data_IF_101341135195
#
_entry.id   IF_101341135195
#
_cell.length_a   1.000
_cell.length_b   1.000
_cell.length_c   1.000
_cell.angle_alpha   90.00
_cell.angle_beta   90.00
_cell.angle_gamma   90.00
#
_symmetry.space_group_name_H-M   'P 1'
#
loop_
_entity.id
_entity.type
_entity.pdbx_description
1 polymer ?
#
# COMPACT_ATOMS: atom_id res chain seq x y z
N UNK A 1 -44.91 -28.13 9.82
CA UNK A 1 -44.75 -29.58 9.75
C UNK A 1 -43.87 -29.39 8.31
N UNK A 2 -43.04 -29.64 7.73
CA UNK A 2 -41.83 -30.37 8.67
C UNK A 2 -40.94 -30.38 7.36
N UNK A 3 -39.76 -30.33 7.89
CA UNK A 3 -38.09 -30.48 7.27
C UNK A 3 -37.70 -31.16 6.11
N UNK A 4 -37.62 -30.69 5.39
CA UNK A 4 -36.06 -31.71 4.95
C UNK A 4 -36.45 -33.06 3.81
N UNK A 5 -35.79 -32.81 2.76
CA UNK A 5 -34.67 -33.98 2.07
C UNK A 5 -34.36 -33.44 0.55
N UNK A 6 -33.21 -33.19 0.41
CA UNK A 6 -32.36 -33.74 -0.04
C UNK A 6 -32.47 -34.24 -1.65
N UNK A 7 -31.70 -34.02 -2.44
CA UNK A 7 -30.49 -34.46 -3.52
C UNK A 7 -31.49 -34.42 -4.86
N UNK A 8 -30.72 -34.75 -6.17
CA UNK A 8 -30.69 -34.99 -7.63
C UNK A 8 -30.74 -34.02 -8.65
N UNK A 9 -30.08 -33.14 -9.30
CA UNK A 9 -29.11 -33.69 -10.46
C UNK A 9 -30.16 -32.96 -11.55
N UNK A 10 -29.72 -31.94 -12.44
CA UNK A 10 -29.87 -32.18 -13.71
C UNK A 10 -29.25 -30.68 -14.19
N UNK A 11 -27.68 -30.69 -14.56
CA UNK A 11 -27.16 -30.97 -15.70
C UNK A 11 -27.29 -30.24 -17.07
N UNK A 12 -26.55 -29.04 -17.41
CA UNK A 12 -25.44 -28.78 -18.16
C UNK A 12 -26.38 -28.63 -19.48
N UNK A 13 -25.54 -27.30 -20.10
CA UNK A 13 -25.93 -26.85 -21.39
C UNK A 13 -24.53 -25.69 -21.91
N UNK A 14 -23.13 -25.80 -22.41
CA UNK A 14 -23.11 -24.88 -23.35
C UNK A 14 -21.79 -24.73 -23.07
N UNK A 15 -20.59 -26.04 -23.48
CA UNK A 15 -19.72 -25.75 -24.05
C UNK A 15 -19.30 -24.49 -25.12
N UNK A 16 -17.58 -24.10 -24.63
CA UNK A 16 -16.92 -23.80 -25.85
C UNK A 16 -15.79 -22.71 -25.47
N UNK A 17 -15.06 -23.30 -24.92
CA UNK A 17 -13.47 -22.67 -25.05
C UNK A 17 -12.22 -23.27 -24.95
N UNK A 18 -12.02 -24.07 -25.61
CA UNK A 18 -10.68 -24.37 -25.42
C UNK A 18 -9.41 -24.61 -24.55
N UNK A 19 -9.29 -24.64 -23.33
CA UNK A 19 -8.10 -23.86 -23.03
C UNK A 19 -7.06 -25.35 -22.82
N UNK A 20 -6.69 -24.87 -23.78
CA UNK A 20 -5.12 -25.84 -24.13
C UNK A 20 -4.16 -25.62 -23.37
N UNK A 21 -3.34 -26.27 -23.14
CA UNK A 21 -1.64 -25.74 -22.60
C UNK A 21 -1.64 -26.25 -20.90
N UNK A 22 -2.33 -26.94 -20.61
CA UNK A 22 -1.75 -27.57 -19.06
C UNK A 22 0.04 -27.60 -19.22
N UNK A 23 0.53 -26.79 -18.56
CA UNK A 23 2.26 -27.03 -18.47
C UNK A 23 2.47 -26.95 -17.26
N UNK A 24 2.99 -28.10 -16.51
CA UNK A 24 3.51 -28.27 -15.87
C UNK A 24 5.10 -27.96 -15.58
N UNK A 25 5.53 -26.96 -15.05
CA UNK A 25 6.72 -26.66 -14.86
C UNK A 25 6.96 -26.53 -12.75
N UNK A 26 7.39 -27.30 -12.52
CA UNK A 26 8.09 -27.63 -11.31
C UNK A 26 8.96 -26.54 -11.07
N UNK A 27 8.92 -25.57 -9.98
CA UNK A 27 10.40 -25.02 -10.20
C UNK A 27 10.39 -24.58 -8.31
N UNK A 28 11.29 -25.57 -7.70
CA UNK A 28 11.41 -25.78 -6.45
C UNK A 28 12.38 -24.23 -6.28
N UNK A 29 11.70 -23.47 -5.39
CA UNK A 29 11.93 -21.71 -5.58
C UNK A 29 12.77 -22.24 -3.87
N UNK A 30 14.17 -22.36 -4.00
CA UNK A 30 14.61 -22.81 -2.35
C UNK A 30 15.78 -21.21 -2.34
N UNK A 31 15.67 -20.76 -1.22
CA UNK A 31 16.21 -19.76 -0.42
C UNK A 31 16.95 -18.73 -1.25
N UNK A 32 16.70 -17.88 -0.98
CA UNK A 32 17.51 -16.51 -0.70
C UNK A 32 17.18 -15.18 -0.22
N UNK A 33 16.57 -15.59 1.16
CA UNK A 33 15.92 -14.63 2.08
C UNK A 33 17.37 -13.91 2.02
N UNK A 34 17.40 -13.00 1.42
CA UNK A 34 18.56 -12.06 1.57
C UNK A 34 18.09 -10.89 2.75
N UNK A 35 18.96 -11.07 3.85
CA UNK A 35 18.31 -10.42 4.67
C UNK A 35 18.76 -8.58 4.05
N UNK A 36 17.29 -7.98 3.92
CA UNK A 36 17.10 -6.68 3.42
C UNK A 36 17.77 -6.10 4.96
N UNK A 37 19.10 -5.43 4.50
CA UNK A 37 20.03 -4.24 5.19
C UNK A 37 19.10 -3.10 5.30
N UNK A 38 17.99 -2.95 5.96
CA UNK A 38 17.45 -1.55 5.91
C UNK A 38 18.28 -0.25 6.44
N UNK A 39 18.60 0.07 5.26
CA UNK A 39 19.81 1.20 5.40
C UNK A 39 19.75 2.23 6.42
N UNK A 40 19.95 2.58 7.74
CA UNK A 40 19.24 3.83 8.47
C UNK A 40 19.51 5.01 7.78
N UNK A 41 18.94 5.87 7.38
CA UNK A 41 18.59 6.91 6.81
C UNK A 41 18.44 7.80 7.81
N UNK A 42 19.54 8.98 8.26
CA UNK A 42 19.96 10.12 8.98
C UNK A 42 17.91 10.90 8.99
N UNK A 43 17.76 11.85 10.24
CA UNK A 43 16.60 12.06 10.76
C UNK A 43 16.57 12.90 9.25
N UNK A 44 16.93 13.73 9.00
CA UNK A 44 17.43 14.52 7.91
C UNK A 44 16.94 14.14 6.54
N UNK A 45 17.80 13.19 6.22
CA UNK A 45 17.18 12.45 4.83
C UNK A 45 15.35 11.57 4.83
N UNK A 46 15.06 11.22 6.19
CA UNK A 46 13.95 10.88 5.91
C UNK A 46 12.87 11.74 6.07
N UNK A 47 13.19 12.87 7.10
CA UNK A 47 11.86 14.01 6.97
C UNK A 47 11.71 14.56 5.32
N UNK A 48 13.45 14.92 4.81
CA UNK A 48 13.35 15.19 3.25
C UNK A 48 12.21 14.17 2.57
N UNK A 49 12.67 13.10 2.59
CA UNK A 49 11.74 12.23 2.32
C UNK A 49 10.18 12.17 2.34
N UNK A 50 9.85 12.00 3.08
CA UNK A 50 8.79 12.68 4.00
C UNK A 50 7.92 14.16 3.65
N UNK A 51 8.76 15.08 3.21
CA UNK A 51 8.31 16.31 2.84
C UNK A 51 7.43 16.31 1.11
N UNK A 52 8.54 15.50 0.63
CA UNK A 52 8.68 14.80 -0.99
C UNK A 52 7.67 14.38 -1.72
N UNK A 53 7.00 13.20 -0.97
CA UNK A 53 6.27 12.63 -0.76
C UNK A 53 4.45 13.26 -0.50
N UNK A 54 4.71 14.19 0.51
CA UNK A 54 3.37 15.16 1.16
C UNK A 54 3.68 15.94 0.02
N UNK A 55 4.34 16.85 -0.62
CA UNK A 55 4.26 17.69 -2.21
C UNK A 55 4.20 17.18 -3.34
N UNK A 56 4.34 15.75 -3.53
CA UNK A 56 3.50 14.97 -4.04
C UNK A 56 1.91 14.50 -4.09
N UNK A 57 1.61 14.62 -3.27
CA UNK A 57 0.31 14.38 -2.80
C UNK A 57 -0.36 16.20 -3.01
N UNK A 58 0.68 17.24 -2.57
CA UNK A 58 -0.15 18.70 -2.65
C UNK A 58 -0.30 18.92 -3.92
N UNK A 59 0.76 18.30 -4.71
CA UNK A 59 0.82 18.54 -6.63
C UNK A 59 -0.74 17.95 -6.91
N UNK A 60 -1.28 16.75 -7.12
CA UNK A 60 -2.21 16.45 -6.92
C UNK A 60 -3.59 16.76 -6.07
N UNK A 61 -3.54 18.07 -5.76
CA UNK A 61 -4.64 18.57 -4.32
C UNK A 61 -5.25 17.80 -3.50
N UNK A 62 -4.19 16.78 -2.82
CA UNK A 62 -4.85 15.39 -2.01
C UNK A 62 -4.04 15.34 -0.80
N UNK A 63 -3.36 16.43 -0.58
CA UNK A 63 -2.68 16.50 0.77
C UNK A 63 -3.50 16.66 2.10
N UNK A 64 -3.60 15.43 2.94
CA UNK A 64 -3.66 15.45 4.08
C UNK A 64 -3.01 16.47 4.68
N UNK A 65 -3.70 17.35 5.89
CA UNK A 65 -3.67 17.79 6.70
C UNK A 65 -2.64 17.73 7.85
N UNK A 66 -2.87 16.48 8.47
CA UNK A 66 -1.95 16.52 9.84
C UNK A 66 -1.01 15.69 9.16
N UNK A 67 0.01 15.38 7.76
CA UNK A 67 1.01 15.07 7.85
C UNK A 67 2.29 16.15 8.02
N UNK A 68 2.08 17.36 7.66
CA UNK A 68 3.01 18.17 8.40
C UNK A 68 3.19 18.66 9.42
N UNK A 69 2.14 18.24 10.14
CA UNK A 69 1.60 18.54 11.32
C UNK A 69 2.91 17.17 12.32
N UNK A 70 2.75 15.91 11.91
CA UNK A 70 3.59 15.52 12.55
C UNK A 70 5.16 15.19 12.26
N UNK A 71 5.50 16.16 11.08
CA UNK A 71 6.59 16.45 10.85
C UNK A 71 7.38 17.50 11.71
N UNK A 72 6.28 18.50 11.95
CA UNK A 72 6.67 19.62 13.43
C UNK A 72 6.96 19.21 14.59
N UNK A 73 5.74 18.19 14.62
CA UNK A 73 6.51 17.34 16.00
C UNK A 73 7.46 16.38 16.13
N UNK A 74 7.51 15.62 15.39
CA UNK A 74 8.98 15.11 14.97
C UNK A 74 10.28 15.76 15.38
N UNK A 75 10.14 17.18 14.89
CA UNK A 75 11.45 17.79 14.69
C UNK A 75 11.34 18.57 15.82
N UNK A 76 10.32 18.38 16.99
CA UNK A 76 10.50 18.81 18.57
C UNK A 76 11.12 17.87 18.79
N UNK A 77 10.55 16.38 18.51
CA UNK A 77 10.82 15.25 19.42
C UNK A 77 12.44 15.02 19.19
N UNK A 78 12.82 15.19 18.10
CA UNK A 78 14.01 14.85 17.96
C UNK A 78 15.34 15.87 18.36
N UNK A 79 14.60 17.07 18.55
CA UNK A 79 15.79 18.30 19.56
C UNK A 79 16.07 17.95 20.99
N UNK A 80 14.47 16.95 21.22
CA UNK A 80 14.83 16.50 22.50
C UNK A 80 15.13 15.15 22.96
N UNK A 81 16.39 14.63 21.91
CA UNK A 81 16.79 13.77 22.14
C UNK A 81 15.97 12.31 21.94
N UNK A 82 14.55 12.45 21.45
CA UNK A 82 13.36 11.31 21.71
C UNK A 82 13.57 11.15 19.71
N UNK A 83 14.64 10.78 19.25
CA UNK A 83 15.01 10.52 17.75
C UNK A 83 13.98 9.21 17.37
N UNK A 84 13.79 8.03 18.33
CA UNK A 84 12.82 6.80 17.75
C UNK A 84 11.91 7.34 17.68
N UNK A 85 11.12 8.42 18.23
CA UNK A 85 9.79 8.65 18.40
C UNK A 85 9.70 9.84 16.90
N UNK A 86 10.35 10.78 17.18
CA UNK A 86 10.61 11.73 15.97
C UNK A 86 10.70 10.48 14.13
N UNK A 87 11.23 9.63 14.47
CA UNK A 87 11.73 8.72 13.22
C UNK A 87 10.22 8.27 12.74
N UNK A 88 9.55 7.31 14.10
CA UNK A 88 8.14 6.66 13.63
C UNK A 88 6.82 8.18 13.44
N UNK A 89 7.07 9.51 13.53
CA UNK A 89 6.45 10.44 13.14
C UNK A 89 6.64 10.79 11.93
N UNK A 90 7.84 10.95 11.39
CA UNK A 90 8.19 10.91 9.91
C UNK A 90 7.89 9.73 8.71
N UNK A 91 8.26 8.60 9.39
CA UNK A 91 7.58 7.04 8.55
C UNK A 91 6.17 7.41 8.16
N UNK A 92 5.57 7.49 9.57
CA UNK A 92 4.20 7.75 9.61
C UNK A 92 3.49 9.57 8.40
N UNK A 93 4.15 10.54 8.50
CA UNK A 93 4.32 11.34 7.51
C UNK A 93 4.25 11.10 5.98
N UNK A 94 5.77 10.23 5.87
CA UNK A 94 5.57 9.70 5.04
C UNK A 94 5.08 8.70 3.53
N UNK A 95 4.34 7.87 4.42
CA UNK A 95 3.55 7.18 4.86
C UNK A 95 1.84 7.65 3.96
N UNK A 96 1.44 9.05 4.82
CA UNK A 96 0.48 9.48 4.85
C UNK A 96 -0.04 10.16 3.08
N UNK A 97 1.75 10.68 2.82
CA UNK A 97 1.85 11.78 1.38
C UNK A 97 2.06 10.33 0.14
N UNK A 98 2.24 9.11 0.57
CA UNK A 98 2.08 8.33 -0.72
C UNK A 98 0.43 7.49 -0.82
N UNK A 99 -0.07 7.61 0.28
CA UNK A 99 -1.47 7.30 0.21
C UNK A 99 -2.42 8.04 -0.16
N UNK A 100 -1.87 9.50 0.08
CA UNK A 100 -3.15 10.51 -0.50
C UNK A 100 -2.65 10.36 -2.17
N UNK A 101 -1.34 10.10 -2.73
CA UNK A 101 -1.18 10.21 -4.24
C UNK A 101 -1.90 8.79 -4.58
N UNK A 102 -1.71 7.92 -3.99
CA UNK A 102 -2.27 6.76 -4.59
C UNK A 102 -4.19 6.88 -4.53
N UNK A 103 -4.53 7.59 -3.35
CA UNK A 103 -6.08 8.46 -3.57
C UNK A 103 -6.29 9.01 -4.42
N UNK A 104 -5.40 10.05 -5.12
CA UNK A 104 -5.29 11.06 -6.14
C UNK A 104 -5.76 9.88 -7.23
N UNK A 105 -5.34 9.06 -7.80
CA UNK A 105 -4.96 8.04 -8.75
C UNK A 105 -6.17 7.43 -8.99
N UNK A 106 -6.58 6.72 -7.93
CA UNK A 106 -8.04 5.84 -7.68
C UNK A 106 -8.82 6.59 -7.90
N UNK A 107 -9.42 8.04 -7.55
CA UNK A 107 -10.57 8.61 -7.65
C UNK A 107 -10.62 9.38 -9.37
N UNK A 108 -9.25 9.87 -9.83
CA UNK A 108 -9.08 10.22 -10.99
C UNK A 108 -9.42 9.08 -12.49
N UNK A 109 -9.26 7.75 -11.68
CA UNK A 109 -9.89 6.65 -12.64
C UNK A 109 -11.51 6.26 -12.20
N UNK A 110 -11.95 6.70 -11.19
CA UNK A 110 -13.41 6.06 -10.97
C UNK A 110 -14.03 7.31 -12.08
N UNK A 111 -13.38 8.35 -12.20
CA UNK A 111 -14.37 9.19 -12.88
C UNK A 111 -14.35 9.12 -14.67
N UNK A 112 -13.73 7.87 -14.82
CA UNK A 112 -14.01 7.77 -16.31
C UNK A 112 -15.35 7.39 -16.86
N UNK A 113 -15.34 7.43 -18.07
CA UNK A 113 -16.69 7.51 -18.74
C UNK A 113 -17.70 6.89 -18.87
N UNK A 114 -18.87 6.72 -18.17
CA UNK A 114 -20.64 6.37 -17.80
C UNK A 114 -21.02 6.52 -19.67
#
# INVERSE_FOLDING_TARGET
>A
MDALKKTILKTDRGSNMKIKNLSSISILSALLFSPVLAQASSYDDAVKDANASIDSAKAANYEWRDSRKMLKKADKLNKEGKTDKAMKLVTKAKSQGKLAVAQAEQQASVNGPY
#
